data_IF_369883068163
#
_entry.id   IF_369883068163
#
_cell.length_a   1.000
_cell.length_b   1.000
_cell.length_c   1.000
_cell.angle_alpha   90.00
_cell.angle_beta   90.00
_cell.angle_gamma   90.00
#
_symmetry.space_group_name_H-M   'P 1'
#
loop_
_entity.id
_entity.type
_entity.pdbx_description
1 polymer ?
#
# COMPACT_ATOMS: atom_id res chain seq x y z
N UNK A 1 -10.96 -6.42 -30.15
CA UNK A 1 -10.39 -5.42 -29.81
C UNK A 1 -11.66 -4.65 -28.62
N UNK A 2 -11.30 -4.58 -27.33
CA UNK A 2 -12.49 -3.88 -27.01
C UNK A 2 -12.68 -2.57 -27.40
N UNK A 3 -13.99 -1.68 -27.58
CA UNK A 3 -13.86 -0.01 -28.13
C UNK A 3 -14.82 0.41 -26.96
N UNK A 4 -13.74 1.22 -26.45
CA UNK A 4 -14.17 2.57 -25.49
C UNK A 4 -15.56 3.15 -25.72
N UNK A 5 -16.25 3.17 -25.08
CA UNK A 5 -17.76 4.12 -25.29
C UNK A 5 -18.17 5.12 -24.27
N UNK A 6 -18.64 6.01 -24.82
CA UNK A 6 -18.46 7.40 -23.97
C UNK A 6 -17.64 7.84 -22.72
N UNK A 7 -17.55 8.11 -21.76
CA UNK A 7 -16.40 8.24 -20.29
C UNK A 7 -15.66 7.67 -20.26
N UNK A 8 -15.62 5.88 -21.29
CA UNK A 8 -14.39 5.69 -21.35
C UNK A 8 -13.52 6.06 -22.15
N UNK A 9 -13.90 6.66 -22.93
CA UNK A 9 -12.77 7.64 -24.03
C UNK A 9 -12.05 8.64 -23.21
N UNK A 10 -13.10 9.40 -22.72
CA UNK A 10 -12.50 10.25 -21.78
C UNK A 10 -11.10 9.70 -20.56
N UNK A 11 -11.17 8.45 -20.35
CA UNK A 11 -10.10 7.96 -19.53
C UNK A 11 -9.01 7.51 -20.35
N UNK A 12 -9.02 7.39 -21.47
CA UNK A 12 -7.94 7.48 -22.87
C UNK A 12 -7.39 8.39 -23.20
N UNK A 13 -8.62 9.61 -22.85
CA UNK A 13 -8.07 10.97 -23.04
C UNK A 13 -7.20 12.05 -21.85
N UNK A 14 -6.84 11.17 -21.11
CA UNK A 14 -6.19 11.16 -20.08
C UNK A 14 -4.76 12.22 -20.32
N UNK A 15 -4.07 13.50 -19.64
CA UNK A 15 -2.78 13.67 -19.85
C UNK A 15 -1.98 13.14 -19.48
N UNK A 16 -0.34 12.59 -20.06
CA UNK A 16 0.17 11.48 -19.24
C UNK A 16 0.95 12.24 -18.65
N UNK A 17 0.57 13.13 -17.77
CA UNK A 17 1.06 13.69 -16.53
C UNK A 17 0.61 14.17 -15.35
N UNK A 18 0.27 14.27 -14.48
CA UNK A 18 0.11 14.30 -13.11
C UNK A 18 -1.01 13.40 -12.20
N UNK A 19 -1.51 13.59 -11.30
CA UNK A 19 -2.04 12.28 -10.38
C UNK A 19 -3.93 12.46 -11.06
N UNK A 20 -4.22 11.23 -11.52
CA UNK A 20 -5.49 11.30 -11.61
C UNK A 20 -6.62 10.18 -11.22
N UNK A 21 -7.38 10.23 -10.31
CA UNK A 21 -8.38 9.60 -10.03
C UNK A 21 -9.33 8.96 -10.94
N UNK A 22 -9.92 7.62 -11.38
CA UNK A 22 -11.13 7.61 -12.55
C UNK A 22 -12.24 6.09 -11.43
N UNK A 23 -13.23 6.80 -11.12
CA UNK A 23 -13.85 6.30 -10.18
C UNK A 23 -15.45 6.08 -11.17
N UNK A 24 -15.68 4.01 -11.21
CA UNK A 24 -16.47 3.95 -12.10
C UNK A 24 -17.09 2.83 -10.77
N UNK A 25 -18.69 2.03 -11.22
CA UNK A 25 -19.30 1.37 -10.19
C UNK A 25 -18.81 -0.23 -10.78
N UNK A 26 -19.16 -0.99 -10.22
CA UNK A 26 -18.70 -2.63 -10.63
C UNK A 26 -19.20 -2.77 -12.21
N UNK A 27 -18.32 -3.49 -12.99
CA UNK A 27 -18.80 -3.97 -14.25
C UNK A 27 -18.56 -2.99 -15.03
N UNK A 28 -18.07 -1.70 -14.62
CA UNK A 28 -18.20 -0.68 -15.81
C UNK A 28 -16.64 -0.51 -16.85
N UNK A 29 -15.77 -1.70 -16.41
CA UNK A 29 -14.01 -2.22 -17.32
C UNK A 29 -13.58 -0.97 -16.81
N UNK A 30 -13.18 -0.84 -15.63
CA UNK A 30 -12.60 0.27 -14.83
C UNK A 30 -11.06 -0.89 -15.19
N UNK A 31 -10.91 -2.02 -14.75
CA UNK A 31 -9.32 -3.21 -15.09
C UNK A 31 -9.26 -3.08 -16.73
N UNK A 32 -9.91 -3.04 -17.45
CA UNK A 32 -9.82 -2.74 -19.34
C UNK A 32 -9.36 -1.82 -19.51
N UNK A 33 -9.66 -0.51 -18.79
CA UNK A 33 -9.51 0.96 -19.00
C UNK A 33 -7.97 0.83 -18.43
N UNK A 34 -7.93 0.74 -17.27
CA UNK A 34 -6.43 0.66 -16.88
C UNK A 34 -5.73 0.09 -17.66
N UNK A 35 -5.83 -1.01 -18.47
CA UNK A 35 -4.81 -1.86 -19.01
C UNK A 35 -4.23 -1.04 -20.85
N UNK A 36 -5.69 -0.55 -21.28
CA UNK A 36 -5.67 0.01 -22.44
C UNK A 36 -5.18 1.73 -22.26
N UNK A 37 -5.21 2.16 -21.25
CA UNK A 37 -4.62 3.79 -20.68
C UNK A 37 -2.72 3.25 -20.44
N UNK A 38 -2.73 1.93 -20.03
CA UNK A 38 -1.25 1.55 -19.59
C UNK A 38 -0.77 1.43 -21.46
N UNK A 39 -1.09 0.52 -21.94
CA UNK A 39 -1.03 0.45 -23.59
C UNK A 39 -0.31 1.69 -24.54
N UNK A 40 -1.40 2.42 -23.91
CA UNK A 40 -1.46 3.97 -24.66
C UNK A 40 -0.15 4.61 -23.94
N UNK A 41 0.08 4.91 -22.62
CA UNK A 41 1.12 5.89 -22.08
C UNK A 41 2.13 4.92 -22.91
N UNK A 42 2.53 3.43 -22.82
CA UNK A 42 4.00 3.14 -23.07
C UNK A 42 4.38 3.06 -24.87
N UNK A 43 3.24 3.62 -25.76
CA UNK A 43 3.76 3.86 -26.83
C UNK A 43 3.95 5.16 -26.85
N UNK A 44 4.02 5.88 -26.18
CA UNK A 44 4.24 7.51 -26.13
C UNK A 44 5.78 7.66 -26.67
N UNK A 45 6.02 8.37 -27.16
CA UNK A 45 7.72 9.20 -27.47
C UNK A 45 8.51 8.84 -26.27
N UNK A 46 9.56 7.94 -26.57
CA UNK A 46 10.50 7.98 -25.99
C UNK A 46 10.05 5.94 -25.06
N UNK A 47 8.63 5.55 -25.43
CA UNK A 47 8.32 4.07 -25.05
C UNK A 47 8.67 3.88 -23.75
N UNK A 48 8.19 5.18 -23.29
CA UNK A 48 7.75 4.98 -21.02
C UNK A 48 7.65 3.97 -20.52
N UNK A 49 8.08 3.66 -19.86
CA UNK A 49 8.17 2.28 -18.97
C UNK A 49 6.58 2.42 -17.93
N UNK A 50 5.91 1.73 -17.88
CA UNK A 50 4.67 1.99 -17.40
C UNK A 50 4.62 0.34 -15.79
N UNK A 51 4.05 1.05 -15.22
CA UNK A 51 3.84 -0.40 -14.31
C UNK A 51 1.80 0.04 -13.81
N UNK A 52 1.33 -1.33 -13.56
CA UNK A 52 0.01 -1.50 -13.43
C UNK A 52 0.08 -1.88 -12.23
N UNK A 53 -0.65 -1.57 -11.38
CA UNK A 53 -0.17 -2.70 -9.43
C UNK A 53 -1.75 -3.05 -9.32
N UNK A 54 -1.90 -4.26 -8.95
CA UNK A 54 -3.24 -4.72 -8.96
C UNK A 54 -2.99 -5.85 -7.82
N UNK A 55 -4.42 -6.13 -6.94
CA UNK A 55 -4.11 -7.39 -5.80
C UNK A 55 -4.76 -8.42 -6.57
N UNK A 56 -5.56 -8.68 -7.88
CA UNK A 56 -6.31 -9.65 -8.53
C UNK A 56 -5.04 -10.42 -9.12
N UNK A 57 -4.64 -11.27 -8.79
CA UNK A 57 -3.93 -12.57 -9.43
C UNK A 57 -4.26 -13.01 -10.63
N UNK A 58 -5.31 -13.11 -11.31
CA UNK A 58 -6.06 -13.57 -12.24
C UNK A 58 -5.75 -12.53 -13.06
N UNK A 59 -5.75 -10.84 -13.01
CA UNK A 59 -5.26 -9.66 -13.82
C UNK A 59 -3.42 -9.91 -14.40
N UNK A 60 -3.29 -10.43 -13.27
CA UNK A 60 -1.46 -10.59 -13.65
C UNK A 60 -1.42 -11.69 -14.42
N UNK A 61 -2.15 -12.81 -14.10
CA UNK A 61 -1.97 -14.20 -14.98
C UNK A 61 -2.09 -13.89 -16.27
N UNK A 62 -3.79 -12.90 -16.67
CA UNK A 62 -4.39 -12.72 -18.01
C UNK A 62 -3.35 -11.99 -18.41
N UNK A 63 -2.80 -10.58 -18.49
CA UNK A 63 -1.92 -10.01 -18.52
C UNK A 63 -0.16 -10.74 -19.08
N UNK A 64 -0.16 -11.17 -18.41
CA UNK A 64 1.01 -12.16 -18.75
C UNK A 64 0.82 -12.88 -19.71
N UNK A 65 -0.32 -13.29 -20.28
CA UNK A 65 -0.39 -14.20 -21.64
C UNK A 65 -0.94 -13.72 -22.23
N UNK A 66 -1.19 -11.94 -22.27
CA UNK A 66 -1.46 -11.09 -23.42
C UNK A 66 0.28 -10.07 -23.93
N UNK A 67 0.81 -10.22 -23.21
CA UNK A 67 2.30 -9.57 -22.79
C UNK A 67 3.18 -9.57 -23.85
N UNK A 68 3.07 -10.55 -24.83
CA UNK A 68 3.83 -11.25 -26.10
C UNK A 68 3.51 -9.62 -26.98
N UNK A 69 2.91 -8.87 -26.89
CA UNK A 69 2.56 -7.60 -27.67
C UNK A 69 2.37 -6.37 -27.27
N UNK A 70 2.82 -6.29 -25.79
CA UNK A 70 2.82 -4.32 -25.17
C UNK A 70 4.63 -4.89 -24.57
N UNK A 71 5.13 -3.89 -25.48
CA UNK A 71 6.58 -3.29 -24.75
C UNK A 71 6.31 -2.34 -23.77
N UNK A 72 7.19 -2.55 -22.74
CA UNK A 72 7.25 -1.06 -21.65
C UNK A 72 6.17 -1.17 -20.30
N UNK A 73 5.12 -2.36 -20.76
CA UNK A 73 4.59 -2.86 -19.95
C UNK A 73 4.45 -3.36 -18.64
N UNK A 74 4.80 -3.78 -17.70
CA UNK A 74 4.91 -4.45 -16.40
C UNK A 74 3.75 -4.29 -15.48
N UNK A 75 3.09 -5.95 -15.14
CA UNK A 75 1.88 -5.80 -14.45
C UNK A 75 1.97 -6.31 -12.97
N UNK A 76 2.06 -6.15 -11.75
CA UNK A 76 2.51 -6.58 -10.56
C UNK A 76 1.63 -6.65 -9.55
N UNK A 77 1.41 -6.98 -8.73
CA UNK A 77 1.29 -6.82 -6.66
C UNK A 77 2.18 -6.23 -6.29
N UNK A 78 1.81 -5.21 -5.39
CA UNK A 78 1.83 -4.13 -4.54
C UNK A 78 3.38 -5.05 -4.22
N UNK A 79 3.37 -5.94 -3.22
CA UNK A 79 4.27 -6.56 -2.70
C UNK A 79 6.07 -6.95 -3.37
N UNK A 80 4.96 -7.35 -4.93
CA UNK A 80 6.28 -7.81 -5.48
C UNK A 80 6.98 -6.59 -6.17
N UNK A 81 6.33 -5.13 -6.44
CA UNK A 81 6.56 -4.07 -6.67
C UNK A 81 7.62 -3.75 -5.64
N UNK A 82 7.10 -3.47 -4.56
CA UNK A 82 8.06 -3.27 -3.21
C UNK A 82 9.34 -4.04 -3.14
N UNK A 83 9.16 -5.31 -2.69
CA UNK A 83 10.37 -6.28 -3.09
C UNK A 83 11.87 -6.23 -4.08
N UNK A 84 11.00 -5.72 -5.13
CA UNK A 84 11.92 -5.75 -6.15
C UNK A 84 12.21 -4.39 -5.98
N UNK A 85 11.75 -3.14 -5.62
CA UNK A 85 12.58 -1.70 -5.75
C UNK A 85 13.36 -1.79 -4.40
N UNK A 86 13.31 -2.51 -3.37
CA UNK A 86 13.99 -2.84 -2.02
C UNK A 86 15.18 -3.38 -2.66
N UNK A 87 15.43 -4.57 -3.13
CA UNK A 87 16.18 -5.47 -4.03
C UNK A 87 17.43 -4.45 -4.90
N UNK A 88 17.29 -3.68 -5.73
CA UNK A 88 17.10 -2.93 -6.59
C UNK A 88 18.30 -1.50 -5.43
N UNK A 89 17.76 -1.49 -4.53
CA UNK A 89 18.23 -0.42 -3.54
C UNK A 89 19.52 -0.99 -2.65
N UNK A 90 19.87 -2.55 -3.03
CA UNK A 90 20.75 -3.46 -2.12
C UNK A 90 20.52 -3.66 -0.91
N UNK A 91 19.15 -3.39 -0.50
CA UNK A 91 18.65 -4.24 1.04
C UNK A 91 18.46 -5.34 0.49
N UNK A 92 18.35 -5.94 1.74
CA UNK A 92 17.82 -7.53 1.84
C UNK A 92 16.29 -7.69 1.83
N UNK A 93 16.04 -8.79 1.19
CA UNK A 93 14.62 -9.06 1.04
C UNK A 93 14.30 -10.13 0.86
N UNK A 94 15.29 -11.60 1.17
CA UNK A 94 15.08 -12.82 1.02
C UNK A 94 14.99 -13.60 2.48
N UNK A 95 13.86 -14.07 2.60
CA UNK A 95 13.66 -14.85 3.66
C UNK A 95 13.38 -13.45 5.36
N UNK A 96 13.29 -12.34 5.08
CA UNK A 96 13.35 -11.50 5.84
C UNK A 96 11.88 -11.09 6.33
N UNK A 97 11.29 -11.27 5.67
CA UNK A 97 9.47 -10.97 6.29
C UNK A 97 9.16 -11.72 6.65
N UNK A 98 8.32 -10.77 8.02
CA UNK A 98 7.71 -12.06 9.13
C UNK A 98 6.43 -12.26 8.73
N UNK A 99 6.42 -13.97 8.99
CA UNK A 99 5.08 -14.90 8.84
C UNK A 99 4.05 -14.52 9.35
N UNK A 100 2.94 -14.53 9.83
CA UNK A 100 1.81 -13.77 10.35
C UNK A 100 1.36 -14.45 11.52
N UNK A 101 1.57 -16.04 11.64
CA UNK A 101 1.58 -16.66 12.60
C UNK A 101 2.22 -16.29 14.06
N UNK A 102 3.95 -15.66 13.42
CA UNK A 102 5.28 -15.10 14.08
C UNK A 102 4.63 -13.92 14.48
N UNK A 103 4.01 -12.87 13.58
CA UNK A 103 3.58 -11.62 14.08
C UNK A 103 2.38 -11.45 15.20
N UNK A 104 1.71 -12.44 15.33
CA UNK A 104 0.52 -12.64 16.15
C UNK A 104 1.19 -13.49 17.75
N UNK A 105 2.40 -14.19 17.64
CA UNK A 105 2.93 -14.55 18.55
C UNK A 105 3.83 -13.66 19.18
N UNK A 106 4.16 -12.86 18.81
CA UNK A 106 4.98 -11.72 19.24
C UNK A 106 4.76 -10.94 19.71
N UNK A 107 3.36 -10.32 19.25
CA UNK A 107 2.53 -9.42 19.56
C UNK A 107 1.82 -9.91 21.20
N UNK A 108 1.25 -11.05 21.25
CA UNK A 108 0.74 -11.72 22.09
C UNK A 108 1.81 -11.87 23.42
N UNK A 109 3.08 -12.43 23.01
CA UNK A 109 4.12 -12.10 24.11
C UNK A 109 4.15 -10.72 25.01
N UNK A 110 4.56 -9.83 24.07
CA UNK A 110 4.69 -8.47 24.29
C UNK A 110 3.15 -7.98 24.95
N UNK A 111 2.28 -8.70 24.82
CA UNK A 111 0.93 -7.87 25.66
C UNK A 111 0.85 -8.47 26.73
N UNK A 112 1.29 -9.47 27.12
CA UNK A 112 1.72 -11.02 28.42
C UNK A 112 2.48 -9.53 29.14
N UNK A 113 3.53 -9.75 29.00
CA UNK A 113 4.83 -9.36 29.34
C UNK A 113 4.24 -7.60 29.96
N UNK A 114 3.29 -6.67 29.39
CA UNK A 114 2.65 -5.32 29.36
C UNK A 114 1.92 -5.59 30.63
N UNK A 115 0.95 -6.63 30.32
CA UNK A 115 -0.23 -6.71 31.04
C UNK A 115 0.50 -7.59 32.71
N UNK A 116 1.39 -8.14 32.95
CA UNK A 116 2.33 -8.45 34.02
C UNK A 116 2.94 -7.37 35.23
N UNK A 117 3.73 -6.49 33.46
CA UNK A 117 4.41 -4.63 34.57
C UNK A 117 3.58 -3.83 34.88
N UNK A 118 2.50 -3.87 34.48
CA UNK A 118 1.26 -2.82 34.38
C UNK A 118 -0.10 -3.49 34.87
N UNK A 119 -0.23 -4.08 35.49
CA UNK A 119 -1.89 -4.91 35.55
C UNK A 119 -2.69 -3.67 36.33
N UNK A 120 -2.48 -2.28 36.45
CA UNK A 120 -3.85 -1.75 36.77
C UNK A 120 -4.35 -1.02 35.70
N UNK A 121 -3.18 -1.01 34.10
CA UNK A 121 -3.65 -0.40 33.07
C UNK A 121 -4.63 -0.57 32.36
N UNK A 122 -5.80 -0.62 32.24
CA UNK A 122 -6.72 -0.95 31.86
C UNK A 122 -6.40 -1.14 30.12
N UNK A 123 -5.94 -0.36 29.28
CA UNK A 123 -5.35 -0.43 28.21
C UNK A 123 -5.35 -2.29 27.95
N UNK A 124 -4.09 -2.35 28.52
CA UNK A 124 -3.62 -3.44 28.32
C UNK A 124 -4.19 -4.76 28.49
N UNK A 125 -5.23 -4.87 29.11
CA UNK A 125 -6.07 -6.21 29.27
C UNK A 125 -6.87 -6.21 28.29
N UNK A 126 -7.31 -5.04 27.50
CA UNK A 126 -7.89 -5.65 26.26
C UNK A 126 -7.20 -6.78 25.35
N UNK A 127 -8.03 -7.32 24.78
CA UNK A 127 -7.71 -8.71 23.82
C UNK A 127 -6.75 -8.37 23.19
N UNK A 128 -5.63 -9.39 22.90
CA UNK A 128 -4.42 -9.09 21.62
C UNK A 128 -5.23 -8.75 20.17
N UNK A 129 -6.27 -9.18 19.54
CA UNK A 129 -6.38 -8.49 18.23
C UNK A 129 -6.49 -6.95 18.58
N UNK A 130 -7.16 -6.63 19.51
CA UNK A 130 -6.94 -4.76 19.77
C UNK A 130 -5.92 -4.31 19.04
N UNK A 131 -4.79 -5.25 19.88
CA UNK A 131 -3.25 -4.44 19.51
C UNK A 131 -2.72 -4.90 18.12
N UNK A 132 -3.07 -6.55 17.06
CA UNK A 132 -2.51 -6.77 16.46
C UNK A 132 -3.48 -5.84 15.13
N UNK A 133 -5.04 -5.39 15.54
CA UNK A 133 -5.41 -4.17 14.36
C UNK A 133 -4.73 -3.12 14.54
N UNK A 134 -4.90 -2.41 16.00
CA UNK A 134 -3.97 -1.35 16.01
C UNK A 134 -2.14 -1.06 15.21
N UNK A 135 -1.48 -2.13 15.49
CA UNK A 135 -0.59 -2.49 15.16
C UNK A 135 -0.18 -1.95 13.32
N UNK A 136 -1.11 -2.98 12.81
CA UNK A 136 -1.72 -2.80 11.39
C UNK A 136 -2.40 -1.73 11.06
N UNK A 137 -3.20 -0.81 11.40
CA UNK A 137 -3.56 0.68 11.04
C UNK A 137 -2.47 1.86 11.57
N UNK A 138 -1.70 1.33 12.08
CA UNK A 138 -0.64 2.21 12.37
C UNK A 138 0.55 2.10 11.50
N UNK A 139 0.97 0.56 11.08
CA UNK A 139 1.68 0.75 9.47
C UNK A 139 0.91 0.66 8.29
N UNK A 140 -0.08 0.76 7.96
CA UNK A 140 -0.98 0.77 6.84
C UNK A 140 -0.87 2.75 6.63
N UNK A 141 -1.00 3.31 7.78
CA UNK A 141 -1.20 4.83 7.72
C UNK A 141 0.20 5.37 7.65
N UNK A 142 1.16 4.42 7.97
CA UNK A 142 2.61 5.05 7.98
C UNK A 142 3.33 5.89 9.12
N UNK A 143 2.50 5.32 10.37
CA UNK A 143 2.73 6.22 11.65
C UNK A 143 4.49 6.15 12.05
N UNK A 144 4.82 6.95 12.36
CA UNK A 144 6.04 7.05 12.54
C UNK A 144 7.29 7.70 13.57
N UNK A 145 5.80 8.21 14.72
CA UNK A 145 5.86 8.76 16.21
C UNK A 145 4.54 8.69 16.87
N UNK A 146 5.02 8.85 18.78
CA UNK A 146 3.78 8.95 18.73
C UNK A 146 3.08 10.36 18.96
N UNK A 147 3.85 11.31 18.75
CA UNK A 147 2.83 12.39 18.30
C UNK A 147 1.67 12.64 17.11
N UNK A 148 2.74 12.19 15.73
CA UNK A 148 2.16 11.32 14.95
C UNK A 148 0.80 10.81 15.22
N UNK A 149 0.51 9.82 16.18
CA UNK A 149 -0.45 8.91 16.12
C UNK A 149 -1.54 9.78 17.10
N UNK A 150 -1.09 10.52 18.21
CA UNK A 150 -1.86 10.71 19.30
C UNK A 150 -2.73 12.11 18.44
N UNK A 151 -1.95 12.60 17.38
CA UNK A 151 -2.47 14.02 16.70
C UNK A 151 -3.73 13.60 15.40
N UNK A 152 -3.21 12.60 14.94
CA UNK A 152 -4.29 12.14 13.89
C UNK A 152 -5.30 11.71 14.02
N UNK A 153 -6.52 11.71 13.03
CA UNK A 153 -7.82 10.94 13.23
C UNK A 153 -7.76 9.13 13.05
N UNK A 154 -7.65 8.45 13.18
CA UNK A 154 -8.26 7.41 13.48
C UNK A 154 -9.50 6.70 12.62
N UNK A 155 -9.26 7.31 11.02
CA UNK A 155 -10.81 6.87 10.15
C UNK A 155 -10.39 5.18 9.54
N UNK A 156 -11.51 4.80 9.49
CA UNK A 156 -12.06 3.57 9.26
C UNK A 156 -11.70 2.46 10.04
N UNK A 157 -12.03 2.93 11.77
CA UNK A 157 -11.43 1.97 13.04
C UNK A 157 -13.01 2.77 13.57
N UNK A 158 -13.94 2.77 13.30
CA UNK A 158 -15.24 3.09 14.15
C UNK A 158 -15.51 2.18 15.44
N UNK A 159 -14.91 0.80 14.96
CA UNK A 159 -15.53 -0.07 15.85
C UNK A 159 -14.92 -0.38 17.32
N UNK A 160 -13.32 0.29 17.23
CA UNK A 160 -12.50 0.25 18.45
C UNK A 160 -12.22 1.54 19.04
N UNK A 161 -12.79 1.97 19.77
CA UNK A 161 -13.17 3.20 20.32
C UNK A 161 -11.67 2.72 21.27
N UNK A 162 -10.29 4.05 20.84
CA UNK A 162 -9.30 4.62 21.72
C UNK A 162 -9.26 5.84 21.57
N UNK A 163 -9.13 6.39 23.04
CA UNK A 163 -8.93 7.85 23.58
C UNK A 163 -7.70 8.52 23.20
N UNK A 164 -7.45 9.62 23.17
CA UNK A 164 -5.99 10.07 22.50
C UNK A 164 -5.22 9.76 23.25
N UNK A 165 -5.47 10.04 25.19
CA UNK A 165 -4.65 10.09 26.37
C UNK A 165 -3.95 8.26 26.33
N UNK A 166 -4.78 7.75 26.15
CA UNK A 166 -4.49 5.89 25.99
C UNK A 166 -3.80 5.19 24.64
N UNK A 167 -3.61 6.20 23.26
CA UNK A 167 -2.98 5.87 22.37
C UNK A 167 -1.21 5.24 22.70
N UNK A 168 -0.80 6.02 23.62
CA UNK A 168 0.90 5.94 24.20
C UNK A 168 0.85 4.06 24.76
N UNK A 169 -0.10 3.55 24.81
CA UNK A 169 0.11 2.33 25.76
C UNK A 169 0.51 1.07 23.86
N UNK A 170 -0.77 1.49 22.84
CA UNK A 170 -0.50 1.04 21.66
C UNK A 170 0.94 1.27 21.40
N UNK A 171 0.41 2.27 21.20
CA UNK A 171 2.14 2.97 20.74
C UNK A 171 3.39 2.29 21.15
N UNK A 172 3.20 1.88 22.34
CA UNK A 172 4.36 0.98 23.30
C UNK A 172 4.93 -0.19 22.97
N UNK A 173 3.21 -1.14 22.44
CA UNK A 173 3.25 -2.03 22.04
C UNK A 173 4.02 -2.24 20.70
N UNK A 174 3.68 -1.40 20.22
CA UNK A 174 4.16 -0.97 18.36
C UNK A 174 5.82 -0.95 18.12
N UNK A 175 6.33 -0.72 19.19
CA UNK A 175 7.85 -0.37 19.22
C UNK A 175 8.56 -1.63 20.12
N UNK A 176 7.67 -1.60 20.62
CA UNK A 176 8.70 -3.38 21.12
C UNK A 176 8.02 -4.62 20.35
N UNK A 177 7.26 -4.48 19.38
CA UNK A 177 6.90 -5.11 18.39
C UNK A 177 8.44 -5.28 17.71
N UNK A 178 8.13 -3.67 16.88
CA UNK A 178 9.27 -3.76 15.84
C UNK A 178 11.24 -4.04 16.17
N UNK A 179 11.32 -3.63 17.61
CA UNK A 179 12.16 -4.81 18.23
C UNK A 179 12.27 -5.77 17.82
N UNK A 180 11.22 -6.64 18.59
CA UNK A 180 11.82 -8.24 18.93
C UNK A 180 11.51 -8.82 17.52
N UNK A 181 10.53 -8.22 16.65
CA UNK A 181 10.79 -8.75 15.22
C UNK A 181 12.06 -8.90 14.46
N UNK A 182 12.92 -7.50 14.91
CA UNK A 182 14.40 -7.19 14.55
C UNK A 182 15.37 -8.15 15.17
N UNK A 183 14.76 -8.44 16.40
CA UNK A 183 15.63 -9.36 17.00
C UNK A 183 15.62 -10.56 16.65
N UNK A 184 14.63 -11.03 16.10
CA UNK A 184 14.35 -12.72 15.38
C UNK A 184 14.86 -12.61 13.74
N UNK A 185 15.70 -11.72 13.49
CA UNK A 185 15.78 -11.16 12.44
C UNK A 185 14.90 -11.14 11.06
N UNK A 186 13.75 -10.74 11.39
CA UNK A 186 12.84 -10.01 10.31
C UNK A 186 12.95 -8.59 10.68
N UNK A 187 13.64 -8.41 8.91
CA UNK A 187 13.17 -6.48 9.16
C UNK A 187 12.02 -6.05 8.78
N UNK A 188 11.07 -6.76 7.84
CA UNK A 188 9.79 -6.22 7.41
C UNK A 188 8.62 -7.05 7.85
N UNK A 189 7.44 -6.67 7.71
CA UNK A 189 6.17 -7.42 7.78
C UNK A 189 5.22 -7.04 6.22
N UNK A 190 4.45 -7.47 6.19
CA UNK A 190 4.02 -7.28 4.91
C UNK A 190 2.96 -5.58 4.42
N UNK A 191 2.55 -5.06 6.53
CA UNK A 191 2.01 -4.18 6.26
C UNK A 191 3.13 -2.83 6.42
N UNK A 192 3.87 -2.88 7.00
CA UNK A 192 4.88 -1.84 7.24
C UNK A 192 6.08 -1.61 5.94
N UNK A 193 6.07 -3.11 5.41
CA UNK A 193 6.74 -3.21 3.75
C UNK A 193 6.76 -1.39 2.49
N UNK A 194 5.95 -1.06 2.81
CA UNK A 194 5.25 0.64 1.97
C UNK A 194 5.93 1.41 3.15
N UNK A 195 5.71 1.67 4.30
CA UNK A 195 6.61 2.13 5.07
C UNK A 195 8.33 2.33 4.86
N UNK A 196 8.69 1.36 5.02
CA UNK A 196 9.89 1.46 4.15
C UNK A 196 10.71 1.42 2.85
N UNK A 197 9.75 1.35 2.00
CA UNK A 197 9.41 1.69 0.65
C UNK A 197 9.59 3.03 0.16
N UNK A 198 8.86 3.81 1.08
CA UNK A 198 8.63 4.95 0.73
C UNK A 198 9.64 5.85 1.53
N UNK A 199 10.27 5.44 2.58
CA UNK A 199 11.50 6.24 3.03
C UNK A 199 12.86 5.85 2.09
N UNK A 200 12.78 5.00 1.40
CA UNK A 200 14.08 4.36 0.61
C UNK A 200 14.30 5.33 -0.42
N UNK A 201 12.53 5.61 -1.21
CA UNK A 201 11.90 6.60 -2.13
C UNK A 201 12.68 7.69 -1.96
N UNK A 202 12.32 8.32 -0.44
CA UNK A 202 12.57 9.50 0.08
C UNK A 202 14.47 9.98 -0.14
N UNK A 203 15.17 9.23 -0.36
CA UNK A 203 16.37 9.09 -0.06
C UNK A 203 17.28 8.75 -1.33
N UNK A 204 16.60 8.06 -2.18
CA UNK A 204 16.65 7.72 -3.45
C UNK A 204 16.67 8.78 -4.90
N UNK A 205 17.85 9.48 -5.44
CA UNK A 205 17.86 10.66 -5.97
C UNK A 205 18.20 9.82 -7.51
N UNK A 206 18.04 9.02 -7.96
CA UNK A 206 18.20 8.11 -9.17
C UNK A 206 16.83 7.76 -9.95
N UNK A 207 17.26 8.20 -11.22
CA UNK A 207 15.94 8.37 -12.04
C UNK A 207 14.85 6.93 -12.11
N UNK A 208 13.34 7.12 -11.70
CA UNK A 208 12.24 6.52 -11.72
C UNK A 208 12.50 5.17 -12.58
N UNK A 209 12.67 3.90 -12.73
CA UNK A 209 11.69 2.63 -13.57
C UNK A 209 11.07 2.88 -13.76
N UNK A 210 9.68 3.72 -13.71
CA UNK A 210 8.80 4.15 -14.35
C UNK A 210 8.01 5.11 -13.93
N UNK A 211 8.02 5.81 -15.56
CA UNK A 211 7.89 7.21 -15.83
C UNK A 211 5.60 6.74 -15.46
N UNK A 212 4.98 6.19 -15.61
CA UNK A 212 3.44 5.88 -15.36
C UNK A 212 3.79 5.26 -14.27
N UNK A 213 2.65 5.12 -13.43
CA UNK A 213 1.85 4.07 -12.46
C UNK A 213 0.25 4.41 -11.98
N UNK A 214 -0.27 2.90 -12.86
CA UNK A 214 -1.45 2.91 -12.68
C UNK A 214 -1.90 1.80 -11.43
N UNK A 215 -2.92 2.12 -10.86
CA UNK A 215 -3.38 1.15 -9.49
C UNK A 215 -4.93 0.82 -10.22
N UNK A 216 -5.09 -0.37 -9.91
CA UNK A 216 -6.36 -1.04 -10.07
C UNK A 216 -7.08 -1.71 -8.87
N UNK A 217 -8.04 -1.12 -8.53
CA UNK A 217 -8.76 -1.62 -7.62
C UNK A 217 -8.33 -0.96 -6.29
N UNK A 218 -8.02 0.37 -6.45
CA UNK A 218 -6.95 1.20 -5.83
C UNK A 218 -7.70 1.02 -4.40
N UNK A 219 -9.30 1.00 -3.79
CA UNK A 219 -9.72 1.43 -3.07
C UNK A 219 -9.14 -0.13 -1.49
N UNK A 220 -8.54 -1.05 -2.41
CA UNK A 220 -8.12 -2.38 -1.94
C UNK A 220 -6.48 -1.88 -1.15
N UNK A 221 -5.86 -0.91 -1.65
CA UNK A 221 -4.87 -0.10 -1.51
C UNK A 221 -4.35 -0.02 0.66
N UNK A 222 -3.22 0.27 0.77
CA UNK A 222 -3.33 1.17 2.03
C UNK A 222 -2.98 2.06 2.13
N UNK A 223 -3.16 3.62 2.55
CA UNK A 223 -2.44 4.78 2.32
C UNK A 223 -1.26 5.08 2.24
N UNK A 224 -0.64 4.26 2.69
CA UNK A 224 1.10 4.44 2.85
C UNK A 224 1.37 3.33 1.49
N UNK A 225 0.45 2.34 0.97
CA UNK A 225 0.76 1.97 -0.51
C UNK A 225 1.41 2.87 -1.45
N UNK A 226 -0.21 3.53 -1.80
CA UNK A 226 -0.70 4.52 -2.37
C UNK A 226 0.39 5.70 -2.64
N UNK A 227 1.22 6.20 -1.00
CA UNK A 227 2.01 7.18 -1.08
C UNK A 227 3.56 6.55 -1.34
N UNK A 228 3.64 5.61 -1.47
CA UNK A 228 4.98 4.55 -2.28
C UNK A 228 5.23 4.63 -3.21
N UNK A 229 3.66 4.41 -4.04
CA UNK A 229 3.71 4.15 -5.35
C UNK A 229 3.70 5.81 -5.91
N UNK A 230 3.03 6.69 -5.78
CA UNK A 230 3.02 7.69 -5.95
C UNK A 230 4.13 8.38 -6.03
N UNK A 231 5.19 8.37 -4.84
CA UNK A 231 6.98 8.67 -4.83
C UNK A 231 7.20 7.94 -6.07
N UNK A 232 7.09 6.68 -6.40
CA UNK A 232 7.58 5.94 -7.54
C UNK A 232 7.17 6.27 -8.87
N UNK A 233 6.64 7.51 -9.02
CA UNK A 233 6.64 7.93 -10.65
C UNK A 233 7.64 8.69 -10.89
N UNK A 234 7.84 8.61 -12.06
CA UNK A 234 9.08 9.38 -12.71
C UNK A 234 8.72 10.59 -12.87
N UNK A 235 10.14 11.67 -13.10
CA UNK A 235 9.27 12.94 -13.52
C UNK A 235 8.73 12.92 -14.63
N UNK A 236 8.02 14.23 -14.61
CA UNK A 236 6.84 14.17 -15.57
C UNK A 236 6.12 13.39 -16.20
N UNK A 237 6.11 12.44 -15.21
CA UNK A 237 5.37 11.24 -15.61
C UNK A 237 3.85 11.65 -14.70
N UNK A 238 2.80 10.12 -14.75
CA UNK A 238 1.17 10.36 -14.33
C UNK A 238 1.38 9.18 -12.91
N UNK A 239 0.35 9.32 -12.08
CA UNK A 239 -0.22 8.38 -11.46
C UNK A 239 -1.46 7.99 -11.49
N UNK A 240 -2.13 6.97 -12.29
CA UNK A 240 -3.18 6.76 -12.24
C UNK A 240 -4.24 5.92 -11.32
N UNK A 241 -5.36 6.40 -10.77
CA UNK A 241 -6.31 5.45 -9.26
C UNK A 241 -7.18 5.36 -10.32
N UNK A 242 -7.63 3.76 -10.14
CA UNK A 242 -8.70 3.50 -10.55
C UNK A 242 -9.41 2.53 -9.38
N UNK A 243 -10.93 3.36 -9.16
CA UNK A 243 -11.24 2.22 -8.12
C UNK A 243 -12.70 2.11 -7.85
N UNK A 244 -13.98 1.87 -7.24
CA UNK A 244 -15.03 2.03 -6.92
C UNK A 244 -16.12 3.01 -6.32
N UNK A 245 -16.87 3.84 -6.44
CA UNK A 245 -17.50 4.58 -6.14
C UNK A 245 -17.96 3.75 -4.71
N UNK A 246 -18.42 3.21 -4.57
CA UNK A 246 -19.62 2.52 -3.74
C UNK A 246 -18.45 1.63 -2.60
N UNK A 247 -17.39 1.82 -3.10
CA UNK A 247 -16.35 1.03 -2.04
C UNK A 247 -15.42 2.14 -0.89
N UNK A 248 -16.18 2.26 0.52
CA UNK A 248 -15.75 3.44 0.93
C UNK A 248 -14.44 3.61 0.96
N UNK A 249 -13.37 4.23 0.69
CA UNK A 249 -11.95 4.49 1.04
C UNK A 249 -11.52 4.78 2.64
N UNK A 250 -11.23 4.01 3.31
CA UNK A 250 -10.54 4.56 4.49
C UNK A 250 -11.53 4.78 5.31
N UNK A 251 -12.98 4.47 5.28
CA UNK A 251 -14.02 5.14 6.02
C UNK A 251 -14.63 6.15 5.72
N UNK A 252 -13.79 7.11 4.62
CA UNK A 252 -15.05 7.78 3.99
C UNK A 252 -15.83 7.35 2.66
N UNK A 253 -16.48 7.89 2.46
CA UNK A 253 -16.88 7.60 0.73
C UNK A 253 -15.95 8.47 -0.08
N UNK A 254 -16.02 8.61 -0.90
CA UNK A 254 -15.07 9.34 -2.26
C UNK A 254 -16.47 9.95 -2.37
N UNK A 255 -16.80 11.10 -1.49
CA UNK A 255 -17.77 12.43 -2.04
C UNK A 255 -16.97 13.52 -2.31
#
# INVERSE_FOLDING_TARGET
>A
MIEPKGTQKEVLALPPSGHTVVLGTAGSGKTTMALLLARKLSNLSGSPNVLVVTFNRALVAYMNAIQSSTRGVVVEHFHLFALGYLKSQGLNTDYVILPEDIKENIITEIVEEKRKSAPTESTYLRPVNTFLEEIEFLERFGVSSLEEYVSMERVGRSDTYIARDKRKYFYNVYESYKYKRKEKGYLYDWDDLAITVYKTLLSDKKERRYKHIIVDEGQDFSPMMLKALVKAVGEGGSFTFFGDVAQQIYGNALS
#
